data_IF_388452585290
#
_entry.id   IF_388452585290
#
_cell.length_a   1.000
_cell.length_b   1.000
_cell.length_c   1.000
_cell.angle_alpha   90.00
_cell.angle_beta   90.00
_cell.angle_gamma   90.00
#
_symmetry.space_group_name_H-M   'P 1'
#
loop_
_entity.id
_entity.type
_entity.pdbx_description
1 polymer ?
#
# COMPACT_ATOMS: atom_id res chain seq x y z
N UNK A 1 -48.98 -22.57 -24.12
CA UNK A 1 -49.10 -21.34 -23.17
C UNK A 1 -47.91 -21.10 -22.58
N UNK A 2 -47.44 -20.22 -23.38
CA UNK A 2 -46.08 -19.29 -23.87
C UNK A 2 -46.07 -18.46 -23.19
N UNK A 3 -45.25 -18.69 -22.18
CA UNK A 3 -44.71 -16.87 -21.07
C UNK A 3 -43.58 -16.18 -21.51
N UNK A 4 -44.19 -15.48 -22.26
CA UNK A 4 -43.09 -14.44 -22.81
C UNK A 4 -42.50 -13.44 -21.99
N UNK A 5 -41.16 -13.76 -21.57
CA UNK A 5 -40.17 -12.87 -20.84
C UNK A 5 -40.11 -11.33 -21.71
N UNK A 6 -40.38 -10.08 -21.39
CA UNK A 6 -39.77 -8.86 -21.44
C UNK A 6 -38.81 -8.35 -20.27
N UNK A 7 -37.64 -8.15 -21.01
CA UNK A 7 -36.24 -7.87 -19.59
C UNK A 7 -36.84 -6.11 -19.80
N UNK A 8 -36.52 -5.78 -18.74
CA UNK A 8 -36.95 -4.36 -18.37
C UNK A 8 -35.15 -3.44 -18.52
N UNK A 9 -35.89 -2.21 -19.47
CA UNK A 9 -34.43 -1.40 -20.26
C UNK A 9 -33.44 -0.61 -18.68
N UNK A 10 -32.31 -0.54 -18.48
CA UNK A 10 -32.16 0.41 -17.42
C UNK A 10 -31.88 1.64 -17.46
N UNK A 11 -33.12 2.28 -16.58
CA UNK A 11 -33.03 3.80 -16.53
C UNK A 11 -31.92 4.44 -16.08
N UNK A 12 -31.18 5.33 -17.14
CA UNK A 12 -29.90 6.49 -16.79
C UNK A 12 -30.02 7.69 -15.74
N UNK A 13 -30.04 7.24 -14.32
CA UNK A 13 -30.20 8.24 -13.62
C UNK A 13 -28.65 9.43 -13.63
N UNK A 14 -29.57 10.18 -14.19
CA UNK A 14 -28.73 11.17 -14.39
C UNK A 14 -28.18 11.92 -13.48
N UNK A 15 -26.85 11.68 -12.57
CA UNK A 15 -26.27 12.62 -11.33
C UNK A 15 -26.89 14.25 -11.59
N UNK A 16 -27.03 14.85 -10.87
CA UNK A 16 -27.40 16.24 -10.60
C UNK A 16 -25.82 16.24 -9.93
N UNK A 17 -25.09 17.72 -10.06
CA UNK A 17 -24.04 18.64 -9.28
C UNK A 17 -24.38 19.01 -8.58
N UNK A 18 -24.19 18.63 -6.90
CA UNK A 18 -23.78 18.87 -5.49
C UNK A 18 -23.63 20.32 -5.74
N UNK A 19 -24.11 21.46 -5.83
CA UNK A 19 -23.42 22.97 -5.56
C UNK A 19 -23.11 23.15 -4.44
N UNK A 20 -22.18 23.16 -3.69
CA UNK A 20 -21.19 23.47 -2.70
C UNK A 20 -21.82 24.90 -2.12
N UNK A 21 -23.01 24.67 -1.60
CA UNK A 21 -23.22 25.94 -0.50
C UNK A 21 -22.58 26.24 0.33
N UNK A 22 -21.63 27.30 0.86
CA UNK A 22 -20.70 28.15 1.82
C UNK A 22 -21.53 28.27 2.33
N UNK A 23 -22.31 28.22 3.56
CA UNK A 23 -22.78 29.04 4.45
C UNK A 23 -22.11 29.70 5.59
N UNK A 24 -22.29 30.92 5.42
CA UNK A 24 -21.42 31.40 5.96
C UNK A 24 -22.02 31.39 7.71
N UNK A 25 -21.52 31.23 8.55
CA UNK A 25 -21.59 30.91 9.95
C UNK A 25 -21.36 32.64 10.64
N UNK A 26 -22.45 33.33 10.85
CA UNK A 26 -22.62 34.58 11.36
C UNK A 26 -22.28 34.25 12.94
N UNK A 27 -21.04 34.28 13.39
CA UNK A 27 -20.72 34.71 14.86
C UNK A 27 -21.31 35.56 15.76
N UNK A 28 -21.98 34.74 16.41
CA UNK A 28 -23.32 35.55 17.26
C UNK A 28 -22.33 35.58 18.63
N UNK A 29 -21.73 37.06 19.15
CA UNK A 29 -21.54 36.95 20.25
C UNK A 29 -22.74 37.25 21.36
N UNK A 30 -22.71 36.67 22.14
CA UNK A 30 -23.70 36.77 23.18
C UNK A 30 -22.74 37.01 24.55
N UNK A 31 -22.53 38.49 24.98
CA UNK A 31 -21.88 39.14 25.67
C UNK A 31 -22.88 39.18 26.51
N UNK A 32 -22.75 38.18 27.87
CA UNK A 32 -23.63 38.12 29.08
C UNK A 32 -22.53 39.08 30.36
N UNK A 33 -22.86 40.04 30.22
CA UNK A 33 -22.31 40.48 31.13
C UNK A 33 -23.25 40.59 32.56
N UNK A 34 -22.54 40.10 33.65
CA UNK A 34 -22.96 39.35 34.67
C UNK A 34 -22.53 40.83 35.85
N UNK A 35 -23.81 41.53 35.77
CA UNK A 35 -23.28 42.86 37.03
C UNK A 35 -23.42 41.98 38.18
N UNK A 36 -22.08 42.22 38.93
CA UNK A 36 -21.89 42.06 39.88
C UNK A 36 -21.47 42.88 40.85
N UNK A 37 -23.20 43.24 41.70
CA UNK A 37 -23.44 43.67 42.90
C UNK A 37 -22.69 44.25 43.67
N UNK A 38 -21.78 44.80 44.64
CA UNK A 38 -21.09 44.96 46.24
C UNK A 38 -22.04 44.89 46.83
N UNK A 39 -22.07 44.01 47.57
CA UNK A 39 -23.12 43.72 48.86
C UNK A 39 -22.26 43.93 49.65
N UNK A 40 -21.86 45.24 50.52
CA UNK A 40 -20.69 45.50 52.16
C UNK A 40 -21.73 44.81 52.96
N UNK A 41 -21.00 44.30 53.85
CA UNK A 41 -21.01 44.52 55.49
C UNK A 41 -19.46 43.67 55.96
N UNK A 42 -18.88 44.61 56.43
CA UNK A 42 -17.77 44.08 57.11
C UNK A 42 -18.36 44.29 58.98
N UNK A 43 -18.89 42.99 59.01
CA UNK A 43 -18.74 42.32 60.55
C UNK A 43 -17.30 42.31 61.48
N UNK A 44 -17.16 42.60 62.99
CA UNK A 44 -16.14 42.90 63.36
C UNK A 44 -15.52 41.44 63.63
N UNK A 45 -13.83 41.48 64.12
CA UNK A 45 -13.74 39.70 64.46
C UNK A 45 -13.79 39.69 65.77
N UNK A 46 -14.65 39.26 66.25
CA UNK A 46 -14.56 38.07 67.14
C UNK A 46 -13.44 37.19 67.51
N UNK A 47 -12.93 37.78 68.54
CA UNK A 47 -11.70 36.61 68.24
C UNK A 47 -12.09 35.38 69.06
N UNK A 48 -12.09 34.66 68.80
CA UNK A 48 -12.67 33.20 69.03
C UNK A 48 -11.65 32.60 68.92
N UNK A 49 -10.51 31.90 70.06
CA UNK A 49 -9.46 30.85 69.59
C UNK A 49 -10.03 29.88 68.78
N UNK A 50 -9.40 30.05 67.41
CA UNK A 50 -9.73 28.62 66.68
C UNK A 50 -8.84 27.50 67.05
N UNK A 51 -9.22 26.73 67.70
CA UNK A 51 -8.87 25.72 67.56
C UNK A 51 -9.01 24.48 66.19
N UNK A 52 -7.60 24.99 65.76
CA UNK A 52 -7.00 24.24 64.54
C UNK A 52 -6.99 22.67 63.88
N UNK A 53 -8.47 22.47 63.94
CA UNK A 53 -8.64 21.02 64.04
C UNK A 53 -8.18 20.81 62.53
N UNK A 54 -7.35 19.86 62.84
CA UNK A 54 -6.71 19.22 61.45
C UNK A 54 -7.62 18.76 60.86
N UNK A 55 -7.34 19.31 59.54
CA UNK A 55 -8.41 19.14 58.38
C UNK A 55 -8.47 17.32 57.98
N UNK A 56 -9.43 17.01 57.53
CA UNK A 56 -9.33 15.16 57.46
C UNK A 56 -8.74 15.51 56.38
N UNK A 57 -7.65 14.18 56.06
CA UNK A 57 -7.00 14.29 54.98
C UNK A 57 -7.98 13.85 53.68
N UNK A 58 -8.80 13.09 54.05
CA UNK A 58 -9.54 12.67 52.79
C UNK A 58 -10.42 14.03 51.94
N UNK A 59 -10.80 14.96 52.85
CA UNK A 59 -11.45 16.56 52.28
C UNK A 59 -10.84 16.61 51.67
N UNK A 60 -9.20 17.21 51.71
CA UNK A 60 -8.47 17.85 51.19
C UNK A 60 -7.89 17.10 49.76
N UNK A 61 -7.98 15.37 49.49
CA UNK A 61 -8.38 14.89 48.53
C UNK A 61 -9.13 15.01 47.74
N UNK A 62 -10.36 15.07 47.91
CA UNK A 62 -11.66 15.61 47.25
C UNK A 62 -11.88 16.88 46.47
N UNK A 63 -11.21 17.85 47.75
CA UNK A 63 -11.01 19.48 47.20
C UNK A 63 -10.27 19.49 45.74
N UNK A 64 -9.41 18.34 45.83
CA UNK A 64 -8.29 18.74 44.91
C UNK A 64 -8.68 17.76 43.85
N UNK A 65 -9.67 16.35 43.82
CA UNK A 65 -10.05 15.51 42.96
C UNK A 65 -11.40 16.50 42.60
N UNK A 66 -12.21 18.03 42.65
CA UNK A 66 -13.21 18.70 42.22
C UNK A 66 -12.08 19.67 41.33
N UNK A 67 -11.32 20.02 41.64
CA UNK A 67 -10.22 21.26 41.09
C UNK A 67 -9.72 20.63 39.45
N UNK A 68 -9.41 19.39 39.74
CA UNK A 68 -9.02 18.97 38.56
C UNK A 68 -10.42 18.60 37.84
N UNK A 69 -11.47 18.07 37.77
CA UNK A 69 -12.23 17.81 37.24
C UNK A 69 -12.68 18.97 36.47
N UNK A 70 -12.70 20.20 37.17
CA UNK A 70 -13.19 21.68 36.65
C UNK A 70 -11.91 22.22 35.85
N UNK A 71 -10.84 21.43 35.75
CA UNK A 71 -9.96 21.61 34.95
C UNK A 71 -10.10 21.28 33.70
N UNK A 72 -10.60 19.55 34.08
CA UNK A 72 -10.56 18.62 32.89
C UNK A 72 -11.64 19.31 31.87
N UNK A 73 -12.90 19.43 32.19
CA UNK A 73 -14.47 20.28 32.48
C UNK A 73 -13.86 21.74 30.68
N UNK A 74 -12.94 22.30 31.89
CA UNK A 74 -12.50 23.62 30.97
C UNK A 74 -11.68 23.15 29.59
N UNK A 75 -10.74 22.18 29.96
CA UNK A 75 -10.17 21.63 28.44
C UNK A 75 -11.09 20.63 27.10
N UNK A 76 -11.71 20.41 28.17
CA UNK A 76 -12.53 19.34 26.77
C UNK A 76 -13.49 20.50 26.19
N UNK A 77 -13.93 21.31 27.10
CA UNK A 77 -14.69 22.84 26.33
C UNK A 77 -13.55 23.40 25.64
N UNK A 78 -12.44 23.50 25.39
CA UNK A 78 -11.59 23.87 24.79
C UNK A 78 -11.14 23.35 23.55
N UNK A 79 -11.91 22.04 23.44
CA UNK A 79 -11.21 20.95 22.67
C UNK A 79 -10.27 20.30 22.58
N UNK A 80 -9.88 20.70 23.67
CA UNK A 80 -8.22 19.97 24.33
C UNK A 80 -8.46 18.27 24.84
N UNK A 81 -9.42 17.64 24.38
CA UNK A 81 -9.70 16.42 24.61
C UNK A 81 -8.61 15.49 25.13
N UNK A 82 -7.08 15.76 25.29
CA UNK A 82 -5.99 14.79 25.65
C UNK A 82 -5.78 15.35 26.69
N UNK A 83 -5.74 16.89 27.55
CA UNK A 83 -5.54 17.11 28.62
C UNK A 83 -6.39 16.96 29.40
N UNK A 84 -7.97 16.92 28.92
CA UNK A 84 -9.28 16.59 29.73
C UNK A 84 -8.99 15.18 30.11
N UNK A 85 -8.70 14.16 29.19
CA UNK A 85 -8.79 13.05 30.09
C UNK A 85 -7.74 12.79 30.95
N UNK A 86 -6.43 13.43 30.78
CA UNK A 86 -5.37 13.78 32.08
C UNK A 86 -5.89 13.96 33.32
N UNK A 87 -6.18 15.19 33.20
CA UNK A 87 -7.08 15.63 34.35
C UNK A 87 -8.62 15.11 35.20
N UNK A 88 -9.07 14.45 34.06
CA UNK A 88 -10.01 13.56 34.64
C UNK A 88 -9.85 11.92 35.10
N UNK A 89 -8.53 11.35 34.54
CA UNK A 89 -7.92 10.28 35.31
C UNK A 89 -6.77 10.71 37.20
N UNK A 90 -6.19 11.95 37.21
CA UNK A 90 -5.45 12.54 38.27
C UNK A 90 -6.94 12.60 39.29
N UNK A 91 -7.93 13.38 38.87
CA UNK A 91 -9.32 13.10 39.60
C UNK A 91 -9.70 12.24 40.22
N UNK A 92 -9.69 10.99 39.40
CA UNK A 92 -10.01 9.70 39.77
C UNK A 92 -9.27 8.80 40.73
N UNK A 93 -7.93 9.26 39.72
CA UNK A 93 -6.64 8.45 41.17
C UNK A 93 -7.18 9.06 42.78
N UNK A 94 -7.25 10.12 42.45
CA UNK A 94 -7.44 10.83 44.12
C UNK A 94 -8.86 10.56 45.07
N UNK A 95 -9.82 10.06 44.24
CA UNK A 95 -11.18 9.81 44.89
C UNK A 95 -10.87 8.21 45.51
N UNK A 96 -10.81 8.52 46.99
CA UNK A 96 -10.89 6.85 47.66
C UNK A 96 -12.00 6.21 47.06
N UNK A 97 -11.90 4.75 47.29
CA UNK A 97 -12.38 3.90 46.69
C UNK A 97 -13.45 3.40 48.05
N UNK A 98 -14.56 4.19 48.15
CA UNK A 98 -15.74 4.01 49.29
C UNK A 98 -17.24 4.17 48.40
N UNK A 99 -17.94 3.24 49.22
CA UNK A 99 -19.45 3.23 48.33
C UNK A 99 -20.05 4.74 48.20
N UNK A 100 -19.82 5.63 49.00
CA UNK A 100 -19.96 6.72 48.94
C UNK A 100 -19.65 7.93 47.60
N UNK A 101 -18.44 7.37 47.38
CA UNK A 101 -17.67 8.42 46.46
C UNK A 101 -17.41 7.27 44.99
N UNK A 102 -18.23 6.21 44.58
CA UNK A 102 -18.11 5.05 43.65
C UNK A 102 -18.90 6.13 42.23
N UNK A 103 -20.08 6.30 42.67
CA UNK A 103 -20.96 7.44 41.53
C UNK A 103 -19.94 8.47 41.04
N UNK A 104 -19.24 9.31 41.87
CA UNK A 104 -17.94 10.28 41.66
C UNK A 104 -17.10 9.38 40.17
N UNK A 105 -16.59 8.60 40.69
CA UNK A 105 -15.76 7.58 39.79
C UNK A 105 -15.99 7.21 38.86
N UNK A 106 -17.49 6.53 38.91
CA UNK A 106 -18.33 6.19 37.66
C UNK A 106 -18.21 7.06 36.62
N UNK A 107 -18.81 8.73 37.23
CA UNK A 107 -18.71 9.55 35.89
C UNK A 107 -17.80 10.42 35.43
N UNK A 108 -16.68 10.16 36.07
CA UNK A 108 -14.95 10.81 35.57
C UNK A 108 -14.91 9.36 34.87
N UNK A 109 -15.24 8.54 34.64
CA UNK A 109 -14.79 7.37 33.51
C UNK A 109 -15.45 8.11 32.22
N UNK A 110 -16.99 7.94 32.44
CA UNK A 110 -17.70 8.14 31.61
C UNK A 110 -17.61 9.31 30.74
N UNK A 111 -17.33 10.20 31.13
CA UNK A 111 -16.04 11.51 30.90
C UNK A 111 -15.09 11.36 30.04
N UNK A 112 -14.49 10.50 30.22
CA UNK A 112 -13.08 10.08 29.57
C UNK A 112 -12.76 9.18 28.56
N UNK A 113 -13.96 8.14 28.50
CA UNK A 113 -14.71 7.25 27.84
C UNK A 113 -14.78 8.27 26.30
N UNK A 114 -15.93 9.64 26.99
CA UNK A 114 -16.49 10.44 25.40
C UNK A 114 -15.49 11.91 25.32
N UNK A 115 -14.42 12.13 26.30
CA UNK A 115 -13.56 12.50 25.73
C UNK A 115 -12.52 11.76 24.57
N UNK A 116 -12.56 11.10 25.08
CA UNK A 116 -11.59 9.70 23.86
C UNK A 116 -12.45 9.64 22.79
N UNK A 117 -13.42 9.30 22.53
CA UNK A 117 -14.20 9.51 21.18
C UNK A 117 -14.35 10.94 20.47
N UNK A 118 -14.49 12.02 21.13
CA UNK A 118 -14.19 13.46 20.75
C UNK A 118 -13.07 13.68 20.22
N UNK A 119 -11.81 13.10 20.84
CA UNK A 119 -10.63 13.24 20.30
C UNK A 119 -10.71 12.15 18.54
N UNK A 120 -11.04 11.18 18.96
CA UNK A 120 -11.19 10.16 17.39
C UNK A 120 -11.72 11.33 16.66
N UNK A 121 -12.69 12.11 16.61
CA UNK A 121 -13.19 12.82 15.65
C UNK A 121 -12.64 13.88 14.60
N UNK A 122 -11.46 14.19 16.02
CA UNK A 122 -10.99 14.91 15.36
C UNK A 122 -9.44 14.81 14.30
N UNK A 123 -8.60 13.77 15.39
CA UNK A 123 -7.78 13.70 14.66
C UNK A 123 -7.49 12.19 13.63
N UNK A 124 -9.00 11.59 13.86
CA UNK A 124 -9.48 10.42 12.62
C UNK A 124 -8.59 9.04 13.85
N UNK A 125 -7.64 8.93 14.68
CA UNK A 125 -6.79 8.23 15.38
C UNK A 125 -7.63 7.20 15.95
N UNK A 126 -7.73 5.96 15.53
CA UNK A 126 -8.35 4.74 16.32
C UNK A 126 -8.08 4.20 17.45
N UNK A 127 -7.01 4.33 17.64
CA UNK A 127 -6.61 4.31 19.40
C UNK A 127 -7.23 4.64 19.88
N UNK A 128 -7.79 6.10 20.00
CA UNK A 128 -8.61 6.68 21.09
C UNK A 128 -10.18 5.70 21.09
N UNK A 129 -10.48 5.14 20.23
CA UNK A 129 -11.60 4.49 20.01
C UNK A 129 -11.49 3.49 20.87
N UNK A 130 -10.20 3.03 20.73
CA UNK A 130 -10.27 1.35 21.45
C UNK A 130 -9.48 1.49 22.80
N UNK A 131 -9.13 2.71 23.05
CA UNK A 131 -8.81 3.38 24.30
C UNK A 131 -10.03 3.48 25.53
N UNK A 132 -11.15 4.34 24.62
CA UNK A 132 -12.35 4.20 24.72
C UNK A 132 -13.20 3.24 25.34
N UNK A 133 -13.13 1.96 24.60
CA UNK A 133 -13.17 0.83 24.77
C UNK A 133 -13.24 -0.32 25.83
N UNK A 134 -11.75 0.21 26.12
CA UNK A 134 -11.07 -0.70 26.97
C UNK A 134 -11.44 -0.21 28.45
N UNK A 135 -11.43 1.57 28.56
CA UNK A 135 -11.97 1.73 30.04
C UNK A 135 -13.01 1.21 30.09
N UNK A 136 -14.42 1.73 29.26
CA UNK A 136 -15.87 1.12 29.38
C UNK A 136 -15.70 -0.45 30.19
N UNK A 137 -14.95 -1.45 29.26
CA UNK A 137 -14.93 -2.96 29.63
C UNK A 137 -14.50 -3.11 30.86
N UNK A 138 -12.96 -2.49 31.26
CA UNK A 138 -13.07 -2.41 32.74
C UNK A 138 -13.62 -2.03 33.96
N UNK A 139 -15.08 -0.88 33.50
CA UNK A 139 -15.74 -0.37 34.33
C UNK A 139 -16.72 -0.98 34.63
N UNK A 140 -17.23 -1.88 33.39
CA UNK A 140 -18.42 -3.08 33.45
C UNK A 140 -17.90 -3.96 34.62
N UNK A 141 -16.63 -4.30 34.47
CA UNK A 141 -16.59 -5.45 35.60
C UNK A 141 -16.56 -4.93 36.90
N UNK A 142 -16.93 -3.52 37.12
CA UNK A 142 -16.79 -2.83 38.43
C UNK A 142 -18.17 -2.40 39.01
N UNK A 143 -19.52 -2.30 37.89
CA UNK A 143 -20.57 -2.34 37.79
C UNK A 143 -21.77 -2.51 39.31
N UNK A 144 -21.41 -4.00 39.03
CA UNK A 144 -22.06 -4.95 39.41
C UNK A 144 -21.78 -4.46 41.11
N UNK A 145 -20.45 -4.34 41.60
CA UNK A 145 -20.19 -4.06 43.23
C UNK A 145 -20.58 -2.38 43.27
N UNK A 146 -20.69 -1.52 42.62
CA UNK A 146 -21.08 -0.17 42.59
C UNK A 146 -22.51 0.22 42.84
N UNK A 147 -23.14 -0.72 42.13
CA UNK A 147 -24.28 -0.57 41.74
C UNK A 147 -25.97 -1.38 42.02
N UNK A 148 -25.68 -2.37 42.66
CA UNK A 148 -26.21 -3.52 43.15
C UNK A 148 -27.36 -4.14 42.30
N UNK A 149 -28.69 -4.07 42.70
CA UNK A 149 -29.70 -4.28 41.81
C UNK A 149 -29.92 -3.28 40.60
N UNK A 150 -29.57 -2.18 40.92
CA UNK A 150 -29.31 -1.30 39.34
C UNK A 150 -28.10 -1.16 38.88
N UNK A 151 -27.50 -2.69 38.90
CA UNK A 151 -26.41 -2.80 38.06
C UNK A 151 -26.49 -3.18 36.57
N UNK A 152 -28.11 -3.95 36.18
CA UNK A 152 -28.35 -4.16 35.23
C UNK A 152 -28.49 -2.87 34.11
N UNK A 153 -28.98 -1.83 34.64
CA UNK A 153 -29.54 -0.53 34.15
C UNK A 153 -28.12 -0.12 33.18
N UNK A 154 -27.24 -0.33 34.53
CA UNK A 154 -26.24 0.19 34.12
C UNK A 154 -25.18 -0.46 33.09
N UNK A 155 -25.23 -1.77 33.27
CA UNK A 155 -24.60 -2.58 32.51
C UNK A 155 -24.99 -2.64 30.73
N UNK A 156 -26.42 -2.43 30.30
CA UNK A 156 -27.16 -2.09 29.44
C UNK A 156 -26.47 -0.94 28.52
N UNK A 157 -26.55 0.22 29.55
CA UNK A 157 -25.94 1.48 28.75
C UNK A 157 -24.61 1.11 28.74
N UNK A 158 -23.93 0.91 29.06
CA UNK A 158 -22.49 0.66 28.52
C UNK A 158 -21.69 -0.36 27.83
N UNK A 159 -22.85 -1.69 27.56
CA UNK A 159 -22.89 -2.52 26.66
C UNK A 159 -23.51 -1.77 25.40
N UNK A 160 -24.76 -1.06 25.20
CA UNK A 160 -24.85 0.10 23.84
C UNK A 160 -23.56 0.89 23.84
N UNK A 161 -22.68 1.33 24.74
CA UNK A 161 -21.78 2.56 24.17
C UNK A 161 -20.62 1.49 23.65
N UNK A 162 -20.31 0.81 24.46
CA UNK A 162 -19.10 -0.32 23.98
C UNK A 162 -19.69 -1.08 22.35
N UNK A 163 -20.78 -1.23 22.25
CA UNK A 163 -20.96 -1.75 20.49
C UNK A 163 -20.94 -0.17 19.78
N UNK A 164 -21.88 0.33 20.14
CA UNK A 164 -21.65 1.82 19.23
C UNK A 164 -19.70 1.85 18.95
N UNK A 165 -19.01 1.96 19.63
CA UNK A 165 -17.72 2.15 19.50
C UNK A 165 -17.02 0.89 18.78
N UNK A 166 -17.49 -0.19 19.14
CA UNK A 166 -16.89 -1.46 17.70
C UNK A 166 -16.99 -1.35 16.57
N UNK A 167 -18.79 -0.58 16.62
CA UNK A 167 -19.34 -0.01 15.55
C UNK A 167 -18.63 0.71 14.40
N UNK A 168 -17.96 1.67 15.19
CA UNK A 168 -17.45 2.82 14.69
C UNK A 168 -15.82 2.24 14.42
N UNK A 169 -15.19 1.48 15.01
CA UNK A 169 -13.64 1.24 14.92
C UNK A 169 -14.10 0.19 13.35
N UNK A 170 -14.63 -0.78 13.18
CA UNK A 170 -15.46 -1.28 12.46
C UNK A 170 -15.57 -0.85 10.84
N UNK A 171 -16.49 0.10 11.19
CA UNK A 171 -16.67 1.11 9.98
C UNK A 171 -15.41 2.09 9.25
N UNK A 172 -14.39 2.64 10.15
CA UNK A 172 -12.72 3.29 9.85
C UNK A 172 -12.27 1.82 9.02
N UNK A 173 -12.08 0.53 9.75
CA UNK A 173 -10.74 -0.01 9.40
C UNK A 173 -11.77 -0.83 8.23
N UNK A 174 -12.86 -0.57 7.83
CA UNK A 174 -13.26 -1.15 6.59
C UNK A 174 -13.46 -0.05 5.20
N UNK A 175 -13.38 0.89 5.90
CA UNK A 175 -12.88 2.66 4.78
C UNK A 175 -11.47 2.11 4.54
N UNK A 176 -10.77 1.90 5.33
CA UNK A 176 -9.21 2.14 5.47
C UNK A 176 -8.61 1.06 4.91
N UNK A 177 -9.08 -0.30 4.69
CA UNK A 177 -9.27 -1.06 3.81
C UNK A 177 -9.09 -0.80 2.54
N UNK A 178 -10.41 -0.42 2.45
CA UNK A 178 -11.12 0.24 0.81
C UNK A 178 -9.82 1.36 0.07
N UNK A 179 -9.77 2.17 1.07
CA UNK A 179 -8.66 3.06 0.55
C UNK A 179 -6.72 2.48 0.07
N UNK A 180 -6.49 1.13 0.91
CA UNK A 180 -5.17 0.66 1.26
C UNK A 180 -5.72 -0.02 -0.78
N UNK A 181 -6.73 -0.78 -0.86
CA UNK A 181 -7.05 -1.53 -1.90
C UNK A 181 -7.14 -0.76 -3.59
N UNK A 182 -7.93 0.94 -3.29
CA UNK A 182 -7.79 2.02 -4.27
C UNK A 182 -6.52 2.09 -4.36
N UNK A 183 -5.64 1.81 -3.89
CA UNK A 183 -4.38 2.95 -3.69
C UNK A 183 -3.21 1.27 -4.30
N UNK A 184 -3.77 0.46 -3.90
CA UNK A 184 -2.79 -1.02 -4.79
C UNK A 184 -3.52 -0.85 -6.25
N UNK A 185 -4.71 -1.19 -6.28
CA UNK A 185 -5.27 -0.95 -7.94
C UNK A 185 -4.58 0.27 -8.37
N UNK A 186 -4.43 1.40 -8.17
CA UNK A 186 -4.34 3.00 -8.54
C UNK A 186 -2.44 2.52 -8.92
N UNK A 187 -1.75 2.07 -7.63
CA UNK A 187 0.00 1.78 -7.70
C UNK A 187 0.10 -0.05 -8.50
N UNK A 188 -0.87 -0.70 -9.01
CA UNK A 188 -0.74 -1.70 -9.97
C UNK A 188 -0.08 -1.71 -11.38
N UNK A 189 0.70 -1.88 -11.78
CA UNK A 189 1.65 -1.45 -13.15
C UNK A 189 0.26 -1.82 -13.81
N UNK A 190 -0.55 -0.57 -15.22
CA UNK A 190 -0.82 -0.98 -15.79
C UNK A 190 -0.06 -2.19 -17.53
N UNK A 191 -0.64 -3.25 -17.49
CA UNK A 191 0.27 -3.67 -18.63
C UNK A 191 0.00 -2.94 -19.84
N UNK A 192 0.80 -2.09 -20.76
CA UNK A 192 0.40 -1.97 -21.49
C UNK A 192 0.55 -2.52 -22.33
N UNK A 193 -0.57 -3.25 -22.98
CA UNK A 193 -0.36 -4.33 -24.42
C UNK A 193 0.43 -4.15 -25.91
N UNK A 194 0.40 -2.54 -25.83
CA UNK A 194 0.58 -2.28 -26.82
C UNK A 194 2.42 -2.39 -26.51
N UNK A 195 2.75 -1.63 -25.40
CA UNK A 195 4.44 -1.46 -25.66
C UNK A 195 5.14 -3.16 -25.81
N UNK A 196 4.15 -3.94 -24.45
CA UNK A 196 4.99 -5.23 -25.15
C UNK A 196 4.85 -5.53 -26.49
N UNK A 197 3.70 -5.33 -26.96
CA UNK A 197 3.22 -5.87 -28.68
C UNK A 197 4.32 -5.43 -29.30
N UNK A 198 4.73 -4.12 -29.11
CA UNK A 198 5.69 -3.15 -29.66
C UNK A 198 7.43 -3.77 -29.43
N UNK A 199 7.74 -4.05 -28.18
CA UNK A 199 9.13 -4.94 -27.75
C UNK A 199 8.82 -6.46 -28.31
N UNK A 200 8.01 -7.23 -28.91
CA UNK A 200 8.06 -8.28 -29.15
C UNK A 200 8.38 -8.34 -30.44
N UNK A 201 7.78 -7.44 -31.74
CA UNK A 201 8.07 -7.18 -32.49
C UNK A 201 9.25 -6.82 -33.02
N UNK A 202 10.01 -5.89 -32.14
CA UNK A 202 11.31 -5.19 -31.84
C UNK A 202 12.60 -6.75 -31.50
N UNK A 203 11.93 -7.72 -30.50
CA UNK A 203 13.11 -8.15 -30.51
C UNK A 203 12.32 -9.87 -31.70
N UNK A 204 11.95 -9.75 -32.03
CA UNK A 204 12.07 -10.96 -33.08
C UNK A 204 12.73 -10.13 -33.99
N UNK A 205 12.78 -8.90 -34.60
CA UNK A 205 13.31 -8.26 -35.65
C UNK A 205 15.31 -8.59 -35.27
N UNK A 206 15.16 -8.36 -34.49
CA UNK A 206 16.34 -8.77 -33.88
C UNK A 206 16.88 -10.07 -33.76
N UNK A 207 16.42 -10.95 -33.39
CA UNK A 207 16.68 -12.34 -34.04
C UNK A 207 16.58 -12.74 -35.03
N UNK A 208 15.58 -12.46 -36.00
CA UNK A 208 15.62 -12.62 -37.51
C UNK A 208 16.84 -12.12 -38.12
N UNK A 209 17.01 -10.76 -37.46
CA UNK A 209 18.77 -10.12 -38.43
C UNK A 209 19.40 -11.39 -38.07
N UNK A 210 20.23 -11.23 -36.79
CA UNK A 210 21.11 -11.95 -36.01
C UNK A 210 21.20 -13.23 -36.92
N UNK A 211 19.83 -13.74 -37.09
CA UNK A 211 19.94 -15.30 -37.61
C UNK A 211 20.15 -15.32 -39.22
N UNK A 212 19.78 -14.01 -40.07
CA UNK A 212 20.19 -13.92 -41.25
C UNK A 212 21.50 -13.33 -41.61
N UNK A 213 22.30 -12.49 -40.78
CA UNK A 213 23.43 -12.73 -40.78
C UNK A 213 24.65 -13.75 -40.52
N UNK A 214 23.74 -14.37 -39.05
CA UNK A 214 24.59 -15.68 -39.01
C UNK A 214 24.96 -16.74 -39.98
N UNK A 215 23.60 -16.87 -40.95
CA UNK A 215 23.86 -17.70 -41.80
C UNK A 215 24.67 -17.11 -42.82
N UNK A 216 24.73 -15.96 -43.06
CA UNK A 216 25.85 -15.25 -44.68
C UNK A 216 27.28 -15.47 -44.22
N UNK A 217 27.19 -15.38 -42.79
CA UNK A 217 28.61 -15.49 -42.15
C UNK A 217 28.78 -16.94 -42.57
N UNK A 218 27.86 -18.19 -42.44
CA UNK A 218 28.52 -19.60 -42.44
C UNK A 218 28.69 -19.52 -43.81
N UNK A 219 27.69 -18.82 -44.59
CA UNK A 219 28.17 -18.91 -46.34
C UNK A 219 29.55 -18.60 -47.01
N UNK A 220 29.87 -17.69 -46.17
CA UNK A 220 31.41 -17.33 -46.08
C UNK A 220 32.44 -18.50 -46.08
N UNK A 221 32.26 -19.06 -44.13
CA UNK A 221 32.80 -19.79 -44.04
C UNK A 221 32.82 -21.36 -45.39
N UNK A 222 31.84 -21.58 -45.77
CA UNK A 222 31.90 -22.23 -47.09
C UNK A 222 32.64 -21.60 -48.00
N UNK A 223 32.57 -20.43 -48.88
CA UNK A 223 33.56 -19.72 -49.49
C UNK A 223 35.11 -19.99 -49.68
N UNK A 224 35.53 -19.63 -47.81
CA UNK A 224 36.49 -19.75 -47.63
C UNK A 224 36.90 -21.56 -47.83
N UNK A 225 36.10 -22.28 -46.74
CA UNK A 225 36.79 -23.54 -47.05
C UNK A 225 36.99 -24.12 -48.74
N UNK A 226 36.06 -24.07 -49.60
CA UNK A 226 35.93 -23.51 -51.15
C UNK A 226 37.34 -23.08 -51.61
N UNK A 227 37.80 -22.43 -51.22
CA UNK A 227 39.10 -21.61 -51.49
C UNK A 227 39.85 -22.46 -51.43
N UNK A 228 40.32 -22.97 -49.51
CA UNK A 228 41.24 -23.86 -49.47
C UNK A 228 41.58 -25.25 -50.39
N UNK A 229 40.38 -25.80 -50.36
CA UNK A 229 40.78 -26.73 -51.54
C UNK A 229 41.02 -26.78 -52.80
N UNK A 230 40.37 -25.44 -53.28
CA UNK A 230 41.10 -25.33 -54.57
C UNK A 230 42.67 -24.93 -54.67
N UNK A 231 42.62 -24.13 -53.57
CA UNK A 231 43.89 -23.58 -53.52
C UNK A 231 45.83 -24.57 -53.71
N UNK A 232 45.09 -25.47 -52.30
CA UNK A 232 45.64 -26.90 -51.83
C UNK A 232 46.10 -27.67 -53.04
N UNK A 233 44.93 -27.83 -53.76
CA UNK A 233 44.76 -28.72 -54.77
C UNK A 233 45.16 -28.46 -56.23
N UNK A 234 45.69 -27.09 -56.31
CA UNK A 234 46.76 -26.54 -57.63
C UNK A 234 47.77 -26.34 -57.28
N UNK A 235 48.37 -25.85 -55.41
CA UNK A 235 49.74 -26.25 -55.18
C UNK A 235 50.17 -27.36 -55.11
N UNK A 236 49.51 -28.65 -55.06
CA UNK A 236 50.44 -29.90 -54.95
C UNK A 236 50.61 -30.47 -56.92
N UNK A 237 49.84 -30.11 -57.58
CA UNK A 237 49.93 -30.50 -59.08
C UNK A 237 51.01 -29.73 -59.79
N UNK A 238 51.19 -27.78 -59.58
CA UNK A 238 52.23 -27.49 -59.49
C UNK A 238 53.83 -28.26 -59.24
N UNK A 239 53.51 -28.57 -57.76
CA UNK A 239 54.81 -29.75 -57.64
C UNK A 239 55.49 -30.69 -58.55
N UNK A 240 54.44 -31.50 -59.20
CA UNK A 240 54.22 -32.38 -59.97
C UNK A 240 54.72 -32.36 -61.38
N UNK A 241 54.49 -31.27 -62.32
CA UNK A 241 54.54 -31.21 -63.44
C UNK A 241 56.50 -30.64 -63.64
N UNK A 242 56.76 -31.68 -65.04
CA UNK A 242 58.25 -31.82 -65.00
C UNK A 242 58.38 -29.89 -66.16
N UNK A 243 59.48 -29.42 -65.47
CA UNK A 243 59.95 -28.00 -65.93
C UNK A 243 59.76 -27.79 -67.48
N UNK A 244 59.22 -28.46 -68.46
CA UNK A 244 60.28 -28.45 -70.02
C UNK A 244 58.75 -28.33 -71.15
N UNK A 245 58.11 -28.67 -70.29
CA UNK A 245 56.81 -29.53 -70.86
C UNK A 245 55.66 -28.94 -71.40
N UNK A 246 55.42 -28.29 -70.08
CA UNK A 246 53.54 -28.10 -70.11
C UNK A 246 53.08 -26.28 -69.62
N UNK A 247 53.30 -25.56 -70.31
CA UNK A 247 53.31 -23.64 -70.44
C UNK A 247 51.96 -24.18 -70.21
N UNK A 248 50.73 -24.75 -70.26
CA UNK A 248 49.47 -24.49 -70.46
C UNK A 248 48.94 -25.05 -69.06
N UNK A 249 49.49 -26.13 -68.74
CA UNK A 249 49.09 -26.82 -67.63
C UNK A 249 49.23 -25.70 -66.37
N UNK A 250 50.52 -25.46 -66.11
CA UNK A 250 50.92 -24.32 -65.11
C UNK A 250 50.49 -23.18 -65.11
N UNK A 251 49.74 -22.59 -66.08
CA UNK A 251 49.27 -21.22 -66.13
C UNK A 251 47.42 -21.76 -65.63
N UNK A 252 47.07 -22.73 -66.12
CA UNK A 252 45.71 -23.21 -65.31
C UNK A 252 45.44 -23.82 -64.60
N UNK A 253 47.00 -24.22 -63.77
CA UNK A 253 47.11 -24.42 -62.26
C UNK A 253 47.31 -22.95 -61.43
N UNK A 254 48.09 -21.93 -62.30
CA UNK A 254 48.22 -20.61 -61.34
C UNK A 254 46.61 -19.89 -61.31
N UNK A 255 46.01 -19.92 -62.52
CA UNK A 255 44.39 -19.22 -62.31
C UNK A 255 43.63 -19.68 -61.38
N UNK A 256 43.33 -21.11 -61.18
CA UNK A 256 42.83 -22.01 -59.95
C UNK A 256 43.60 -21.34 -59.00
N UNK A 257 45.17 -21.49 -58.31
CA UNK A 257 45.28 -20.77 -57.13
C UNK A 257 44.78 -19.36 -56.84
N UNK A 258 45.18 -18.40 -58.02
CA UNK A 258 44.85 -17.07 -57.76
C UNK A 258 43.29 -16.98 -57.30
N UNK A 259 42.01 -17.99 -57.80
CA UNK A 259 40.88 -17.91 -57.66
C UNK A 259 40.55 -18.47 -56.33
N UNK A 260 41.11 -19.55 -55.88
CA UNK A 260 41.01 -20.08 -54.64
C UNK A 260 41.48 -19.01 -53.70
N UNK A 261 42.91 -18.61 -53.65
CA UNK A 261 42.96 -17.00 -53.01
C UNK A 261 42.03 -16.08 -52.99
N UNK A 262 41.21 -15.76 -53.72
CA UNK A 262 40.66 -15.03 -53.86
C UNK A 262 39.31 -15.21 -52.78
N UNK A 263 38.79 -16.25 -53.17
CA UNK A 263 37.52 -16.76 -52.35
C UNK A 263 37.95 -17.14 -51.00
N UNK A 264 39.46 -17.46 -50.61
CA UNK A 264 39.50 -17.52 -49.26
C UNK A 264 39.81 -16.34 -48.49
N UNK A 265 40.38 -14.82 -49.00
CA UNK A 265 40.45 -13.63 -48.71
C UNK A 265 38.69 -13.28 -48.34
N UNK A 266 37.90 -13.44 -49.69
CA UNK A 266 36.46 -13.09 -49.55
C UNK A 266 35.95 -13.34 -48.31
N UNK A 267 35.90 -15.06 -48.62
CA UNK A 267 35.09 -16.24 -47.79
C UNK A 267 35.97 -15.25 -46.32
N UNK A 268 36.68 -15.26 -45.56
CA UNK A 268 37.26 -14.60 -44.51
C UNK A 268 36.63 -13.45 -43.90
N UNK A 269 37.33 -12.48 -44.52
CA UNK A 269 36.23 -11.18 -44.63
C UNK A 269 34.60 -11.22 -45.06
N UNK A 270 34.01 -11.96 -45.26
CA UNK A 270 32.65 -11.83 -45.45
C UNK A 270 32.10 -13.02 -43.86
N UNK A 271 32.69 -14.34 -43.49
CA UNK A 271 32.19 -14.14 -42.49
C UNK A 271 32.69 -13.71 -40.97
N UNK A 272 33.81 -13.32 -40.65
CA UNK A 272 34.80 -12.10 -39.83
C UNK A 272 33.29 -11.15 -39.51
N UNK A 273 32.91 -10.52 -41.05
CA UNK A 273 31.81 -9.69 -40.44
C UNK A 273 30.69 -10.06 -39.98
N UNK A 274 30.06 -10.75 -40.78
CA UNK A 274 28.66 -11.35 -40.90
C UNK A 274 28.91 -12.13 -39.44
N UNK A 275 30.02 -12.99 -39.15
CA UNK A 275 29.43 -13.76 -37.91
C UNK A 275 29.83 -12.56 -36.78
N UNK A 276 30.74 -11.65 -36.69
CA UNK A 276 30.88 -10.95 -35.30
C UNK A 276 29.39 -10.41 -34.93
N UNK A 277 28.87 -9.63 -36.02
CA UNK A 277 27.61 -8.69 -36.41
C UNK A 277 26.43 -9.56 -35.39
N UNK A 278 26.45 -10.98 -36.37
CA UNK A 278 25.14 -11.74 -36.51
C UNK A 278 24.78 -11.66 -34.53
N UNK A 279 26.09 -12.96 -34.36
CA UNK A 279 26.18 -13.79 -33.03
C UNK A 279 25.43 -12.89 -31.60
N UNK A 280 26.05 -11.88 -31.40
CA UNK A 280 25.80 -11.18 -30.73
C UNK A 280 24.34 -10.64 -30.74
N UNK A 281 23.84 -9.83 -31.88
CA UNK A 281 22.18 -9.79 -32.11
C UNK A 281 21.76 -11.15 -31.68
N UNK A 282 21.91 -12.09 -32.24
CA UNK A 282 21.10 -13.44 -31.88
C UNK A 282 20.84 -13.90 -30.31
N UNK A 283 22.14 -13.17 -29.39
CA UNK A 283 22.16 -13.66 -28.16
C UNK A 283 21.44 -12.65 -27.11
N UNK A 284 21.60 -11.72 -27.58
CA UNK A 284 21.05 -10.60 -26.84
C UNK A 284 19.29 -10.15 -27.39
N UNK A 285 18.81 -10.76 -28.33
CA UNK A 285 17.61 -11.19 -29.04
C UNK A 285 17.07 -12.19 -28.17
N UNK A 286 17.49 -13.32 -28.31
CA UNK A 286 17.01 -14.23 -27.29
C UNK A 286 17.24 -14.43 -26.00
N UNK A 287 17.98 -13.75 -25.51
CA UNK A 287 18.21 -12.81 -24.26
C UNK A 287 16.94 -12.00 -23.56
N UNK A 288 16.45 -11.52 -23.84
CA UNK A 288 15.28 -10.32 -24.46
C UNK A 288 13.80 -11.32 -24.24
N UNK A 289 13.88 -11.85 -25.07
CA UNK A 289 12.71 -12.66 -25.32
C UNK A 289 12.61 -13.79 -24.32
N UNK A 290 13.39 -14.09 -24.09
CA UNK A 290 13.47 -15.36 -22.62
C UNK A 290 13.23 -14.45 -21.39
N UNK A 291 13.54 -12.97 -20.82
CA UNK A 291 12.89 -12.21 -19.84
C UNK A 291 11.67 -11.67 -19.88
N UNK A 292 10.87 -11.62 -21.44
CA UNK A 292 9.62 -10.97 -21.75
C UNK A 292 8.92 -12.15 -21.35
N UNK A 293 9.47 -13.72 -21.98
CA UNK A 293 8.28 -15.20 -21.25
C UNK A 293 8.05 -14.79 -20.05
N UNK A 294 9.36 -14.66 -19.14
CA UNK A 294 9.34 -14.88 -17.85
C UNK A 294 8.42 -13.96 -17.39
N UNK A 295 8.81 -12.69 -17.43
CA UNK A 295 7.68 -11.65 -16.60
C UNK A 295 6.42 -11.48 -17.23
N UNK A 296 6.01 -12.35 -18.40
CA UNK A 296 4.81 -12.31 -18.93
C UNK A 296 4.08 -14.08 -17.97
N UNK A 297 4.84 -15.07 -17.98
CA UNK A 297 4.52 -15.89 -16.64
C UNK A 297 4.45 -15.70 -15.32
N UNK A 298 4.87 -14.71 -15.06
CA UNK A 298 5.05 -14.12 -13.87
C UNK A 298 3.65 -13.39 -13.89
N UNK A 299 3.25 -12.73 -14.44
CA UNK A 299 1.73 -11.69 -14.71
C UNK A 299 1.11 -12.85 -14.72
N UNK A 300 0.98 -14.52 -15.74
CA UNK A 300 -0.05 -14.89 -15.45
C UNK A 300 -0.54 -16.00 -14.74
N UNK A 301 0.81 -16.45 -13.91
CA UNK A 301 0.73 -17.02 -12.69
C UNK A 301 -0.22 -16.42 -11.43
N UNK A 302 -0.36 -15.09 -11.79
CA UNK A 302 -1.51 -14.68 -10.36
C UNK A 302 -2.81 -14.38 -11.19
N UNK A 303 -3.28 -15.52 -11.70
CA UNK A 303 -4.58 -15.47 -12.56
C UNK A 303 -5.48 -16.69 -11.96
N UNK A 304 -6.30 -15.88 -11.36
CA UNK A 304 -7.22 -16.80 -10.84
C UNK A 304 -8.07 -17.71 -11.86
N UNK A 305 -7.69 -19.04 -11.14
CA UNK A 305 -7.77 -20.00 -12.31
C UNK A 305 -9.15 -21.25 -11.94
N UNK A 306 -10.15 -20.72 -12.74
CA UNK A 306 -11.66 -21.29 -12.78
C UNK A 306 -11.68 -22.98 -13.00
N UNK A 307 -10.72 -23.87 -11.89
CA UNK A 307 -11.11 -24.97 -12.02
C UNK A 307 -12.13 -25.11 -12.01
N UNK A 308 -12.67 -26.81 -12.90
CA UNK A 308 -13.99 -27.63 -13.43
C UNK A 308 -14.86 -27.91 -12.07
N UNK A 309 -13.78 -27.56 -10.77
CA UNK A 309 -14.25 -27.99 -9.57
C UNK A 309 -14.37 -26.88 -8.18
N UNK A 310 -14.55 -25.92 -8.66
CA UNK A 310 -14.41 -24.57 -7.81
C UNK A 310 -13.60 -23.65 -7.96
N UNK A 311 -13.75 -22.42 -7.97
CA UNK A 311 -13.16 -20.91 -7.53
C UNK A 311 -11.62 -21.41 -6.86
N UNK A 312 -10.91 -21.59 -6.85
CA UNK A 312 -9.22 -21.63 -6.28
C UNK A 312 -8.04 -20.74 -6.78
N UNK A 313 -7.60 -20.18 -5.40
CA UNK A 313 -6.53 -19.14 -5.55
C UNK A 313 -5.29 -20.54 -5.43
N UNK A 314 -4.92 -20.16 -6.77
CA UNK A 314 -3.61 -20.89 -6.30
C UNK A 314 -2.31 -20.68 -7.02
N UNK A 315 -1.65 -20.19 -5.42
CA UNK A 315 -0.49 -19.61 -5.30
C UNK A 315 0.85 -20.78 -5.97
N UNK A 316 1.36 -20.24 -7.13
CA UNK A 316 2.17 -21.16 -8.46
C UNK A 316 3.46 -20.47 -8.02
N UNK A 317 4.57 -20.08 -6.82
CA UNK A 317 5.67 -19.89 -7.44
C UNK A 317 6.88 -21.44 -6.69
N UNK A 318 8.00 -21.10 -7.93
CA UNK A 318 9.11 -21.96 -7.12
C UNK A 318 9.94 -20.97 -5.64
N UNK A 319 9.52 -22.06 -4.85
CA UNK A 319 10.36 -21.36 -3.78
C UNK A 319 11.84 -21.74 -3.64
#
# INVERSE_FOLDING_TARGET
MTISMTNPTPTSTTSTPMTTAIRALAAGVVSLALALAPIGAHAAPAGGDEDELAEDPSAQALDEARQLFDAGVTRYSAAEYGEAVSFWLEAYDLIPPSYENRQIKAELIYNVARAQQKWFEIDKDVQHLRQSREILRRYLGEVDELYGDQAVIEREKIDEQIAEIDEQIAAWEAEQARREAELAERMRPKFDEEADAREARRNKAMIGAGAGLTALGFGGVGLLVTGIVLAGGAQARVGELPLEADILAREAAISRGETGNALMITGSLVAGVFLAAGLPLLAVGGAAEKKRKARRAELSGIGVGVFRGGLGVSLGGRF
#
